data_IF_492815371342
#
_entry.id   IF_492815371342
#
_cell.length_a   1.000
_cell.length_b   1.000
_cell.length_c   1.000
_cell.angle_alpha   90.00
_cell.angle_beta   90.00
_cell.angle_gamma   90.00
#
_symmetry.space_group_name_H-M   'P 1'
#
loop_
_entity.id
_entity.type
_entity.pdbx_description
1 polymer ?
#
# COMPACT_ATOMS: atom_id res chain seq x y z
N UNK A 1 11.90 -6.60 4.01
CA UNK A 1 10.73 -5.79 3.29
C UNK A 1 10.12 -6.00 2.33
N UNK A 2 8.77 -6.14 2.46
CA UNK A 2 8.55 -6.49 1.00
C UNK A 2 8.69 -5.55 -0.42
N UNK A 3 9.06 -6.34 -1.23
CA UNK A 3 9.35 -5.47 -2.80
C UNK A 3 8.07 -4.49 -3.32
N UNK A 4 6.99 -4.75 -2.84
CA UNK A 4 5.63 -3.89 -3.15
C UNK A 4 5.68 -2.43 -2.27
N UNK A 5 5.80 -2.45 -1.13
CA UNK A 5 6.49 -1.71 -0.10
C UNK A 5 7.29 -0.61 -0.46
N UNK A 6 8.39 -1.03 -0.79
CA UNK A 6 10.06 -0.73 -1.18
C UNK A 6 10.15 0.32 -2.02
N UNK A 7 8.76 0.18 -3.10
CA UNK A 7 9.21 0.83 -4.68
C UNK A 7 8.37 2.09 -4.46
N UNK A 8 7.55 1.97 -3.61
CA UNK A 8 6.52 3.05 -3.10
C UNK A 8 7.51 4.82 -3.05
N UNK A 9 6.82 5.78 -3.83
CA UNK A 9 8.36 7.04 -3.91
C UNK A 9 6.82 8.09 -2.60
N UNK A 10 7.95 8.49 -1.84
CA UNK A 10 7.16 9.45 -0.87
C UNK A 10 7.84 10.78 -0.56
N UNK A 11 9.08 11.06 -1.13
CA UNK A 11 9.85 12.06 -0.89
C UNK A 11 10.01 13.09 -2.25
N UNK A 12 8.73 13.11 -2.50
CA UNK A 12 8.38 13.95 -3.63
C UNK A 12 8.98 15.56 -3.58
N UNK A 13 9.79 16.56 -4.18
CA UNK A 13 9.96 17.57 -3.61
C UNK A 13 9.56 18.64 -4.70
N UNK A 14 9.51 19.91 -4.52
CA UNK A 14 9.59 21.11 -5.57
C UNK A 14 10.48 21.02 -6.50
N UNK A 15 11.91 20.84 -5.80
CA UNK A 15 12.84 20.57 -6.85
C UNK A 15 12.66 19.68 -8.09
N UNK A 16 11.90 18.34 -8.17
CA UNK A 16 11.70 17.42 -8.95
C UNK A 16 10.87 17.92 -9.64
N UNK A 17 9.62 19.39 -9.43
CA UNK A 17 8.80 19.43 -10.52
C UNK A 17 9.72 20.68 -11.20
N UNK A 18 10.51 21.57 -10.37
CA UNK A 18 11.56 22.51 -11.78
C UNK A 18 12.24 21.69 -12.42
N UNK A 19 12.59 20.28 -12.09
CA UNK A 19 14.10 19.99 -12.57
C UNK A 19 13.07 18.68 -14.02
N UNK A 20 11.87 19.25 -13.76
CA UNK A 20 10.59 18.22 -14.55
C UNK A 20 11.10 16.55 -14.49
N UNK A 21 11.55 15.68 -13.44
CA UNK A 21 11.96 14.60 -13.41
C UNK A 21 10.50 13.78 -13.22
N UNK A 22 10.82 12.49 -13.62
CA UNK A 22 9.56 11.66 -14.02
C UNK A 22 8.85 11.50 -12.20
N UNK A 23 9.69 10.98 -11.61
CA UNK A 23 9.02 11.28 -10.24
C UNK A 23 7.91 13.03 -9.89
N UNK A 24 8.12 13.49 -10.26
CA UNK A 24 7.22 14.80 -10.61
C UNK A 24 5.56 14.19 -10.70
N UNK A 25 6.20 13.91 -11.85
CA UNK A 25 4.53 13.40 -12.18
C UNK A 25 4.11 12.05 -11.84
N UNK A 26 2.77 12.08 -12.19
CA UNK A 26 2.08 10.06 -11.68
C UNK A 26 1.76 9.83 -13.51
N UNK A 27 2.09 8.90 -13.58
CA UNK A 27 1.49 8.22 -14.81
C UNK A 27 1.06 6.40 -14.71
N UNK A 28 0.31 6.06 -15.33
CA UNK A 28 0.10 4.73 -15.33
C UNK A 28 0.84 3.70 -14.98
N UNK A 29 1.93 3.64 -14.30
CA UNK A 29 2.96 2.71 -13.74
C UNK A 29 2.82 3.21 -12.08
N UNK A 30 3.13 4.22 -12.36
CA UNK A 30 2.71 4.69 -10.49
C UNK A 30 1.78 4.23 -10.15
N UNK A 31 0.37 4.31 -10.64
CA UNK A 31 -1.02 3.90 -10.36
C UNK A 31 -0.68 2.42 -10.33
N UNK A 32 -0.56 1.90 -11.04
CA UNK A 32 -0.39 -0.01 -10.83
C UNK A 32 0.58 -0.50 -9.84
N UNK A 33 1.69 0.58 -9.40
CA UNK A 33 2.71 0.35 -8.37
C UNK A 33 1.78 0.65 -6.70
N UNK A 34 0.92 1.55 -6.78
CA UNK A 34 0.08 2.14 -5.47
C UNK A 34 -0.96 0.53 -5.27
N UNK A 35 -1.84 0.56 -6.78
CA UNK A 35 -2.22 -0.16 -6.51
C UNK A 35 -2.03 -1.71 -5.97
N UNK A 36 -0.88 -2.25 -6.60
CA UNK A 36 -0.11 -3.37 -5.97
C UNK A 36 0.08 -3.36 -4.08
N UNK A 37 1.00 -2.34 -4.20
CA UNK A 37 0.87 -2.25 -2.98
C UNK A 37 -0.29 -2.55 -2.00
N UNK A 38 -1.31 -1.63 -2.54
CA UNK A 38 -2.73 -1.69 -1.75
C UNK A 38 -3.01 -3.23 -1.36
N UNK A 39 -2.82 -3.97 -2.80
CA UNK A 39 -3.22 -5.42 -3.08
C UNK A 39 -2.59 -6.29 -1.80
N UNK A 40 -1.50 -5.95 -1.79
CA UNK A 40 -0.41 -6.75 -1.16
C UNK A 40 -0.74 -6.49 0.65
N UNK A 41 -0.88 -5.31 0.85
CA UNK A 41 -1.58 -4.62 2.11
C UNK A 41 -2.37 -5.51 2.62
N UNK A 42 -3.21 -5.69 1.82
CA UNK A 42 -4.60 -6.21 1.77
C UNK A 42 -4.36 -7.60 2.21
N UNK A 43 -3.96 -8.18 1.75
CA UNK A 43 -3.51 -9.30 1.22
C UNK A 43 -2.92 -9.93 2.64
N UNK A 44 -1.73 -9.44 3.31
CA UNK A 44 -0.94 -9.62 4.01
C UNK A 44 -1.89 -9.46 5.47
N UNK A 45 -2.96 -8.26 5.66
CA UNK A 45 -3.54 -7.62 6.33
C UNK A 45 -4.95 -8.77 6.55
N UNK A 46 -5.65 -9.38 5.57
CA UNK A 46 -6.31 -10.83 5.55
C UNK A 46 -5.68 -12.04 5.99
N UNK A 47 -4.75 -11.98 5.87
CA UNK A 47 -3.98 -13.43 6.46
C UNK A 47 -3.47 -13.47 8.06
N UNK A 48 -3.29 -12.50 8.28
CA UNK A 48 -3.64 -12.18 10.31
C UNK A 48 -5.14 -12.15 10.48
N UNK A 49 -6.04 -11.95 9.40
CA UNK A 49 -6.92 -12.19 10.27
C UNK A 49 -7.89 -10.43 10.22
N UNK A 50 -7.45 -9.31 10.05
CA UNK A 50 -7.89 -8.45 10.03
C UNK A 50 -8.52 -8.37 8.52
N UNK A 51 -9.79 -8.49 8.53
CA UNK A 51 -10.97 -8.87 7.32
C UNK A 51 -10.69 -7.43 6.46
N UNK A 52 -10.53 -7.31 5.37
CA UNK A 52 -10.85 -6.38 4.67
C UNK A 52 -11.08 -6.43 2.95
N UNK A 53 -11.79 -5.35 2.51
CA UNK A 53 -11.73 -6.26 0.54
C UNK A 53 -11.49 -4.86 0.39
N UNK A 54 -10.59 -4.89 -1.25
CA UNK A 54 -10.32 -4.01 -2.01
C UNK A 54 -10.27 -4.65 -3.37
N UNK A 55 -10.67 -3.63 -3.79
CA UNK A 55 -10.85 -3.66 -5.44
C UNK A 55 -10.11 -3.05 -6.45
N UNK A 56 -8.82 -3.85 -6.77
CA UNK A 56 -7.67 -2.90 -7.41
C UNK A 56 -7.62 -3.49 -8.85
N UNK A 57 -7.09 -2.63 -9.65
CA UNK A 57 -6.88 -2.28 -10.83
C UNK A 57 -5.52 -1.67 -11.35
N UNK A 58 -4.86 -2.91 -11.61
CA UNK A 58 -3.09 -3.34 -11.65
C UNK A 58 -3.02 -3.22 -13.16
N UNK A 59 -3.73 -3.37 -14.32
CA UNK A 59 -3.83 -2.93 -15.30
C UNK A 59 -3.79 -1.39 -16.39
N UNK A 60 -3.57 -0.54 -15.32
CA UNK A 60 -3.37 0.53 -15.66
C UNK A 60 -2.62 0.63 -17.15
N UNK A 61 -3.27 1.42 -18.39
CA UNK A 61 -2.36 1.01 -19.81
C UNK A 61 -2.51 3.03 -19.93
N UNK A 62 -1.74 2.88 -20.78
CA UNK A 62 -1.25 4.58 -21.59
C UNK A 62 -2.67 5.54 -21.80
N UNK A 63 -4.02 4.78 -22.21
CA UNK A 63 -4.60 5.06 -22.97
C UNK A 63 -5.61 5.42 -21.80
N UNK A 64 -5.90 4.58 -20.08
CA UNK A 64 -6.67 4.63 -19.28
C UNK A 64 -7.08 6.32 -19.54
N UNK A 65 -8.13 6.34 -18.59
CA UNK A 65 -8.38 7.59 -18.28
C UNK A 65 -8.64 7.49 -16.63
N UNK A 66 -8.22 8.73 -15.97
CA UNK A 66 -8.22 9.18 -14.32
C UNK A 66 -9.70 9.46 -13.96
N UNK A 67 -11.18 8.49 -14.03
CA UNK A 67 -12.09 8.72 -14.13
C UNK A 67 -12.49 9.14 -12.75
N UNK A 68 -13.57 10.27 -12.46
CA UNK A 68 -13.58 10.72 -10.51
C UNK A 68 -13.95 9.16 -9.92
N UNK A 69 -14.73 8.00 -10.59
CA UNK A 69 -15.14 6.85 -10.17
C UNK A 69 -14.08 5.83 -9.50
N UNK A 70 -13.03 5.75 -10.80
CA UNK A 70 -11.54 4.96 -10.54
C UNK A 70 -10.31 5.85 -9.09
N UNK A 71 -10.82 7.44 -8.89
CA UNK A 71 -9.72 8.01 -8.02
C UNK A 71 -10.84 7.36 -6.73
N UNK A 72 -12.27 7.75 -6.82
CA UNK A 72 -12.82 7.45 -5.54
C UNK A 72 -12.77 5.63 -5.22
N UNK A 73 -12.84 4.99 -6.19
CA UNK A 73 -12.55 3.49 -6.24
C UNK A 73 -10.85 2.97 -5.07
N UNK A 74 -10.03 3.43 -5.24
CA UNK A 74 -8.78 3.94 -4.97
C UNK A 74 -8.76 4.35 -3.60
N UNK A 75 -8.82 5.36 -3.70
CA UNK A 75 -9.96 6.43 -1.88
C UNK A 75 -10.29 5.59 -1.14
N UNK A 76 -11.42 4.73 -1.63
CA UNK A 76 -11.79 3.26 -0.81
C UNK A 76 -11.49 2.43 -0.43
N UNK A 77 -10.31 2.11 -1.01
CA UNK A 77 -9.41 0.68 -0.79
C UNK A 77 -8.27 1.45 0.40
N UNK A 78 -8.05 2.30 0.01
CA UNK A 78 -7.10 3.40 0.99
C UNK A 78 -7.51 3.20 2.60
N UNK A 79 -8.93 3.96 2.57
CA UNK A 79 -9.70 4.00 3.67
C UNK A 79 -10.22 2.63 4.23
N UNK A 80 -10.52 1.37 3.24
CA UNK A 80 -10.25 0.28 3.68
C UNK A 80 -9.31 -0.59 4.68
N UNK A 81 -8.00 -0.53 3.88
CA UNK A 81 -6.71 -0.72 4.80
C UNK A 81 -6.88 -0.29 5.81
N UNK A 82 -6.82 1.66 5.88
CA UNK A 82 -6.79 1.98 7.02
C UNK A 82 -7.67 1.41 8.55
N UNK A 83 -8.70 1.12 7.67
CA UNK A 83 -9.71 1.10 8.85
C UNK A 83 -9.88 -0.15 9.71
N UNK A 84 -8.83 -1.11 8.84
CA UNK A 84 -8.65 -2.74 8.87
C UNK A 84 -7.26 -2.71 10.21
N UNK A 85 -6.57 -1.51 10.47
CA UNK A 85 -5.39 -1.85 11.10
C UNK A 85 -4.90 -0.42 11.91
N UNK A 86 -4.09 -0.29 13.07
CA UNK A 86 -3.84 0.60 13.43
C UNK A 86 -2.62 1.40 12.51
N UNK A 87 -3.19 3.04 12.23
CA UNK A 87 -2.47 4.13 11.76
C UNK A 87 -1.34 4.80 13.14
N UNK A 88 -0.05 5.13 12.45
CA UNK A 88 0.06 6.27 13.62
C UNK A 88 0.10 7.66 13.67
N UNK A 89 -0.20 8.10 14.81
CA UNK A 89 -0.29 9.49 14.84
C UNK A 89 0.00 10.62 13.95
N UNK A 90 1.69 10.17 13.59
CA UNK A 90 1.89 11.20 12.01
C UNK A 90 1.65 10.27 11.18
N UNK A 91 0.86 9.42 10.81
CA UNK A 91 0.44 9.16 9.36
C UNK A 91 -0.43 10.41 8.96
N UNK A 92 -0.68 10.86 7.48
CA UNK A 92 -1.32 11.59 7.30
C UNK A 92 -3.00 11.45 6.98
N UNK A 93 -3.62 12.23 6.89
CA UNK A 93 -4.95 11.66 6.56
C UNK A 93 -5.60 11.69 5.22
N UNK A 94 -6.52 10.58 5.29
CA UNK A 94 -6.80 10.06 4.04
C UNK A 94 -7.25 11.41 3.11
N UNK A 95 -6.82 11.55 2.00
CA UNK A 95 -7.69 13.00 1.57
C UNK A 95 -9.14 12.41 0.89
N UNK A 96 -10.23 13.51 1.16
CA UNK A 96 -11.24 13.22 0.69
C UNK A 96 -11.43 13.05 -0.71
N UNK A 97 -10.75 13.80 -2.01
CA UNK A 97 -10.18 13.26 -3.31
C UNK A 97 -9.55 13.41 -3.36
N UNK A 98 -8.90 12.69 -4.06
CA UNK A 98 -7.74 11.75 -4.84
C UNK A 98 -7.78 12.54 -6.67
N UNK A 99 -7.07 13.84 -6.54
CA UNK A 99 -6.58 14.26 -7.93
C UNK A 99 -5.47 14.36 -8.31
N UNK A 100 -4.37 14.03 -7.60
CA UNK A 100 -3.67 14.04 -7.53
C UNK A 100 -2.29 15.67 -8.55
N UNK A 101 -3.41 16.67 -7.94
CA UNK A 101 -2.86 18.00 -8.41
C UNK A 101 -1.75 18.55 -8.13
N UNK A 102 -1.24 18.11 -6.59
CA UNK A 102 0.19 18.44 -5.61
C UNK A 102 1.00 16.92 -5.41
N UNK A 103 1.86 16.76 -5.75
CA UNK A 103 3.04 16.21 -5.25
C UNK A 103 3.04 15.76 -3.99
N UNK A 104 2.36 16.71 -3.02
CA UNK A 104 2.30 16.35 -1.49
C UNK A 104 1.38 15.47 -1.58
N UNK A 105 0.13 15.70 -1.81
CA UNK A 105 -0.95 14.41 -2.35
C UNK A 105 -0.42 13.26 -2.44
N UNK A 106 0.57 13.24 -3.72
CA UNK A 106 1.14 11.83 -3.84
C UNK A 106 1.85 11.12 -3.34
N UNK A 107 2.66 12.31 -2.34
CA UNK A 107 3.39 11.55 -1.05
C UNK A 107 2.49 11.34 0.10
N UNK A 108 1.67 11.61 0.39
CA UNK A 108 0.55 11.44 1.27
C UNK A 108 -0.05 10.14 1.52
N UNK A 109 -0.66 9.56 0.25
CA UNK A 109 -0.98 8.61 -0.43
C UNK A 109 -0.48 7.23 -0.13
N UNK A 110 1.12 7.43 -0.55
CA UNK A 110 1.93 6.57 -0.76
C UNK A 110 2.44 6.14 0.62
N UNK A 111 2.65 7.31 1.22
CA UNK A 111 3.17 7.05 2.94
C UNK A 111 2.18 6.66 4.03
N UNK A 112 0.52 6.97 3.21
CA UNK A 112 -0.04 5.58 4.57
C UNK A 112 0.13 3.95 3.88
N UNK A 113 0.23 3.99 2.85
CA UNK A 113 -0.07 2.57 2.00
C UNK A 113 1.52 2.30 3.07
N UNK A 114 2.79 3.28 2.82
CA UNK A 114 3.49 2.65 2.87
C UNK A 114 4.14 2.46 5.16
N UNK A 115 3.47 3.39 5.66
CA UNK A 115 3.10 3.09 6.96
C UNK A 115 2.50 1.89 7.22
N UNK A 116 1.47 1.81 7.05
CA UNK A 116 0.29 0.14 7.06
C UNK A 116 1.40 -0.65 6.97
N UNK A 117 2.14 -0.82 5.46
CA UNK A 117 2.76 -2.14 5.01
C UNK A 117 3.85 -2.07 6.07
N UNK A 118 4.77 -1.47 6.52
CA UNK A 118 6.00 -1.29 7.59
C UNK A 118 5.27 -1.88 8.95
N UNK A 119 4.29 -1.24 9.23
CA UNK A 119 4.03 -2.18 10.73
C UNK A 119 3.16 -2.79 10.37
N UNK A 120 2.20 -3.28 9.38
CA UNK A 120 2.13 -4.85 9.05
C UNK A 120 3.20 -5.72 9.30
N UNK A 121 3.98 -5.22 8.65
CA UNK A 121 5.53 -6.73 8.21
C UNK A 121 6.01 -6.34 9.26
N UNK A 122 6.36 -5.69 10.75
CA UNK A 122 7.20 -5.30 12.19
C UNK A 122 6.21 -5.69 12.96
N UNK A 123 4.82 -5.96 13.00
CA UNK A 123 3.89 -6.56 13.84
C UNK A 123 3.42 -7.88 13.80
N UNK A 124 4.28 -8.65 12.48
CA UNK A 124 4.60 -9.78 12.24
C UNK A 124 5.92 -9.86 13.45
N UNK A 125 5.67 -10.22 14.57
CA UNK A 125 6.90 -10.92 15.22
C UNK A 125 6.86 -12.37 14.19
N UNK A 126 8.29 -12.47 14.24
CA UNK A 126 8.16 -14.22 13.73
C UNK A 126 7.19 -14.96 14.75
N UNK A 127 6.06 -15.39 14.61
CA UNK A 127 4.98 -15.38 16.11
C UNK A 127 6.33 -16.39 16.47
N UNK A 128 6.02 -16.13 18.00
CA UNK A 128 6.85 -16.21 19.06
C UNK A 128 6.50 -17.73 19.37
N UNK A 129 7.86 -18.38 18.70
CA UNK A 129 7.33 -19.98 18.45
C UNK A 129 7.54 -20.44 19.92
N UNK A 130 6.39 -20.84 20.45
CA UNK A 130 5.85 -22.20 21.43
C UNK A 130 6.22 -23.14 20.55
N UNK A 131 7.38 -23.64 19.95
CA UNK A 131 7.34 -24.91 19.62
C UNK A 131 6.72 -26.18 20.35
N UNK A 132 5.56 -26.64 21.01
CA UNK A 132 5.42 -27.90 21.07
C UNK A 132 5.82 -29.00 19.99
N UNK A 133 6.53 -29.49 20.61
CA UNK A 133 7.22 -30.47 19.78
C UNK A 133 5.95 -31.90 19.80
N UNK A 134 5.12 -31.71 19.36
CA UNK A 134 4.66 -32.94 19.41
C UNK A 134 4.35 -33.79 18.08
N UNK A 135 4.89 -35.25 17.87
CA UNK A 135 4.99 -35.65 16.95
C UNK A 135 5.27 -35.81 15.80
N UNK A 136 6.16 -35.50 14.81
CA UNK A 136 6.60 -35.52 13.60
C UNK A 136 5.74 -34.53 12.50
N UNK A 137 5.98 -33.57 12.70
CA UNK A 137 6.48 -32.28 11.48
C UNK A 137 6.05 -31.28 11.78
N UNK A 138 6.79 -30.03 11.60
CA UNK A 138 6.37 -28.88 11.96
C UNK A 138 6.12 -28.41 10.76
N UNK A 139 4.68 -28.11 11.08
CA UNK A 139 3.86 -27.51 10.13
C UNK A 139 4.06 -26.19 9.80
N UNK A 140 4.99 -26.35 8.34
CA UNK A 140 5.49 -25.40 8.04
C UNK A 140 5.40 -24.04 7.33
N UNK A 141 6.58 -22.98 7.75
CA UNK A 141 6.62 -21.49 6.85
C UNK A 141 5.35 -21.07 5.51
N UNK A 142 4.27 -20.47 5.83
CA UNK A 142 3.75 -20.33 4.63
C UNK A 142 4.77 -18.39 4.20
N UNK A 143 5.78 -18.76 3.54
CA UNK A 143 5.99 -17.02 3.00
C UNK A 143 5.02 -16.25 2.61
N UNK A 144 4.40 -15.60 2.96
CA UNK A 144 3.68 -14.48 2.18
C UNK A 144 3.70 -13.96 0.63
N UNK A 145 3.06 -14.76 -0.36
CA UNK A 145 2.98 -14.98 -1.36
C UNK A 145 1.79 -14.42 -2.01
N UNK A 146 2.36 -13.30 -3.04
CA UNK A 146 1.15 -13.09 -3.93
C UNK A 146 0.97 -13.50 -5.31
#
# INVERSE_FOLDING_TARGET
>A
MSKYIDNLIYDRTVQDIQEMTTKAYIDYQDLNRIELAIKWVSHVLNQYGYRNATHNKVNWHPEDRRTDSEMERLRKNIAAIRAAYYTLPSTPQTPERITYTSIYQANFIEQIIHDIGVLVERSSPGMQHFDFKVGTRALGNREVKL
#
